data_IF_815881600071
#
_entry.id   IF_815881600071
#
_cell.length_a   1.000
_cell.length_b   1.000
_cell.length_c   1.000
_cell.angle_alpha   90.00
_cell.angle_beta   90.00
_cell.angle_gamma   90.00
#
_symmetry.space_group_name_H-M   'P 1'
#
loop_
_entity.id
_entity.type
_entity.pdbx_description
1 polymer ?
#
# COMPACT_ATOMS: atom_id res chain seq x y z
N UNK A 1 -9.52 25.43 0.74
CA UNK A 1 -7.80 25.62 1.19
C UNK A 1 -8.00 24.80 2.44
N UNK A 2 -7.28 24.12 3.22
CA UNK A 2 -7.32 23.24 4.18
C UNK A 2 -7.00 24.34 5.67
N UNK A 3 -7.93 24.52 6.50
CA UNK A 3 -7.92 25.92 7.71
C UNK A 3 -7.22 24.80 8.66
N UNK A 4 -6.48 25.64 9.45
CA UNK A 4 -5.89 25.41 10.63
C UNK A 4 -6.58 24.74 11.67
N UNK A 5 -6.42 23.61 12.17
CA UNK A 5 -8.10 22.64 13.25
C UNK A 5 -6.97 22.42 14.33
N UNK A 6 -7.71 22.01 15.41
CA UNK A 6 -7.38 21.65 16.74
C UNK A 6 -7.30 22.79 17.98
N UNK A 7 -7.26 22.37 18.80
CA UNK A 7 -7.59 23.42 20.05
C UNK A 7 -7.37 24.22 20.45
N UNK A 8 -5.37 24.24 19.87
CA UNK A 8 -4.21 24.89 19.67
C UNK A 8 -3.98 25.93 18.35
N UNK A 9 -4.86 25.80 17.44
CA UNK A 9 -5.28 26.32 16.21
C UNK A 9 -4.50 27.67 16.82
N UNK A 10 -4.86 28.70 17.36
CA UNK A 10 -5.21 30.20 17.93
C UNK A 10 -3.89 30.54 18.54
N UNK A 11 -2.90 29.32 18.88
CA UNK A 11 -1.53 29.65 19.69
C UNK A 11 -1.05 30.16 18.67
N UNK A 12 -0.60 31.58 18.61
CA UNK A 12 1.04 32.11 18.28
C UNK A 12 2.32 31.74 18.86
N UNK A 13 2.23 31.80 19.86
CA UNK A 13 3.55 31.07 20.65
C UNK A 13 3.93 29.75 20.35
N UNK A 14 3.10 28.51 19.92
CA UNK A 14 3.44 27.43 19.41
C UNK A 14 3.17 27.39 18.15
N UNK A 15 2.66 28.26 17.35
CA UNK A 15 2.63 28.53 15.81
C UNK A 15 4.22 29.16 15.45
N UNK A 16 4.72 29.74 16.15
CA UNK A 16 5.73 30.73 15.98
C UNK A 16 6.85 29.75 16.18
N UNK A 17 7.25 29.11 17.38
CA UNK A 17 7.54 28.09 17.79
C UNK A 17 8.07 26.93 16.60
N UNK A 18 7.11 26.54 15.99
CA UNK A 18 6.94 25.26 14.95
C UNK A 18 7.60 25.80 14.25
N UNK A 19 7.07 26.74 13.51
CA UNK A 19 7.71 27.54 12.41
C UNK A 19 9.26 28.20 12.04
N UNK A 20 9.81 28.44 13.86
CA UNK A 20 11.41 28.85 14.08
C UNK A 20 12.02 27.33 13.59
N UNK A 21 11.17 26.48 14.44
CA UNK A 21 11.80 24.97 13.78
C UNK A 21 11.76 24.68 12.59
N UNK A 22 11.04 25.09 11.44
CA UNK A 22 10.75 24.30 10.17
C UNK A 22 11.92 25.87 9.68
N UNK A 23 12.43 26.60 9.84
CA UNK A 23 12.74 27.83 9.14
C UNK A 23 14.63 27.55 9.52
N UNK A 24 14.42 27.21 10.60
CA UNK A 24 16.46 25.89 11.20
C UNK A 24 16.48 25.52 10.20
N UNK A 25 15.54 24.21 9.89
CA UNK A 25 15.97 23.37 9.33
C UNK A 25 16.17 23.54 7.64
N UNK A 26 15.38 24.49 7.34
CA UNK A 26 15.48 25.54 5.80
C UNK A 26 16.73 26.49 5.89
N UNK A 27 17.09 26.85 6.96
CA UNK A 27 18.74 27.35 6.85
C UNK A 27 20.09 26.45 6.61
N UNK A 28 20.04 25.27 7.84
CA UNK A 28 20.64 24.26 7.30
C UNK A 28 20.51 23.68 5.83
N UNK A 29 19.72 23.97 4.58
CA UNK A 29 19.93 23.66 3.54
C UNK A 29 18.84 22.09 3.22
N UNK A 30 18.26 21.40 4.76
CA UNK A 30 17.41 20.43 4.56
C UNK A 30 16.42 20.47 3.95
N UNK A 31 15.45 21.26 3.45
CA UNK A 31 14.18 21.63 3.31
C UNK A 31 14.61 22.65 2.20
N UNK A 32 13.14 22.58 0.80
CA UNK A 32 13.12 23.66 -0.08
C UNK A 32 12.70 25.09 0.27
N UNK A 33 12.40 25.70 -0.35
CA UNK A 33 11.70 26.98 -0.10
C UNK A 33 10.36 26.70 -0.96
N UNK A 34 9.17 27.08 0.19
CA UNK A 34 7.97 27.46 0.32
C UNK A 34 7.05 27.83 0.82
N UNK A 35 5.99 28.02 0.95
CA UNK A 35 5.24 28.73 2.02
C UNK A 35 4.27 27.70 2.83
N UNK A 36 4.73 28.13 4.24
CA UNK A 36 4.43 27.27 5.13
C UNK A 36 2.85 26.82 5.81
N UNK A 37 2.37 25.98 5.66
CA UNK A 37 0.98 26.33 6.10
C UNK A 37 1.17 25.18 7.42
N UNK A 38 0.21 26.00 8.58
CA UNK A 38 -0.25 25.28 9.77
C UNK A 38 -1.32 24.46 9.38
N UNK A 39 -1.51 23.01 9.21
CA UNK A 39 -3.30 21.91 9.18
C UNK A 39 -3.58 21.69 11.03
N UNK A 40 -2.57 21.29 11.79
CA UNK A 40 -3.28 20.97 13.09
C UNK A 40 -2.11 21.64 13.93
N UNK A 41 -3.12 21.99 15.02
CA UNK A 41 -2.21 22.28 16.24
C UNK A 41 -3.27 22.05 17.41
N UNK A 42 -2.90 21.02 18.73
CA UNK A 42 -3.62 20.35 19.56
C UNK A 42 -3.24 19.38 20.27
N UNK A 43 -3.27 18.70 20.61
CA UNK A 43 -3.22 17.89 22.25
C UNK A 43 -3.50 16.48 21.55
N UNK A 44 -2.46 15.41 21.72
CA UNK A 44 -2.59 14.23 21.15
C UNK A 44 -1.86 13.14 22.64
N UNK A 45 -2.45 12.87 23.17
CA UNK A 45 -2.26 11.81 23.97
C UNK A 45 -1.06 12.32 25.34
N UNK A 46 -1.97 13.86 25.79
CA UNK A 46 -1.79 14.98 26.56
C UNK A 46 -0.12 15.11 25.94
N UNK A 47 -0.14 15.19 24.91
CA UNK A 47 1.35 15.41 23.89
C UNK A 47 1.01 17.16 23.15
N UNK A 48 1.71 18.63 23.08
CA UNK A 48 1.34 19.39 22.14
C UNK A 48 1.73 18.93 20.96
N UNK A 49 1.05 18.91 19.97
CA UNK A 49 1.89 18.72 18.22
C UNK A 49 1.22 19.47 17.03
N UNK A 50 1.42 20.39 16.93
CA UNK A 50 1.77 21.00 15.70
C UNK A 50 1.83 20.76 14.37
N UNK A 51 1.42 20.86 13.15
CA UNK A 51 1.34 19.86 12.06
C UNK A 51 1.39 21.01 10.70
N UNK A 52 2.99 21.18 9.97
CA UNK A 52 2.95 22.34 8.95
C UNK A 52 3.04 21.46 7.81
N UNK A 53 2.78 21.83 6.52
CA UNK A 53 2.62 21.43 5.19
C UNK A 53 3.45 22.71 4.61
N UNK A 54 4.57 22.07 3.66
CA UNK A 54 4.95 22.91 2.55
C UNK A 54 5.40 22.23 1.41
N UNK A 55 4.06 22.24 0.78
CA UNK A 55 4.16 21.75 -0.97
C UNK A 55 3.93 20.13 -0.60
N UNK A 56 4.56 19.32 -1.00
CA UNK A 56 4.50 18.09 -0.97
C UNK A 56 5.11 17.27 0.42
N UNK A 57 5.41 18.22 1.18
CA UNK A 57 6.26 17.28 2.69
C UNK A 57 5.21 18.34 3.88
N UNK A 58 5.03 17.26 4.72
CA UNK A 58 4.64 17.38 6.27
C UNK A 58 5.60 17.38 7.27
N UNK A 59 5.63 18.62 8.38
CA UNK A 59 6.38 18.57 9.74
C UNK A 59 5.42 17.89 10.58
N UNK A 60 5.69 17.28 11.72
CA UNK A 60 5.05 16.64 12.85
C UNK A 60 6.04 17.79 14.21
N UNK A 61 5.63 18.53 14.63
CA UNK A 61 6.31 19.34 15.65
C UNK A 61 5.25 18.83 16.99
N UNK A 62 6.48 18.38 18.23
CA UNK A 62 6.24 17.72 19.59
C UNK A 62 6.42 18.66 20.87
N UNK A 63 7.16 19.93 20.44
CA UNK A 63 7.49 21.20 21.39
C UNK A 63 8.71 21.34 21.20
N UNK A 64 9.06 22.38 21.95
CA UNK A 64 10.37 22.67 21.80
C UNK A 64 11.33 22.07 22.32
N UNK A 65 12.95 22.67 21.44
CA UNK A 65 14.07 21.36 21.50
C UNK A 65 13.75 19.79 21.26
N UNK A 66 12.37 19.13 20.85
CA UNK A 66 12.45 18.15 19.99
C UNK A 66 12.55 18.45 18.07
N UNK A 67 13.61 17.24 17.67
CA UNK A 67 13.32 17.57 16.29
C UNK A 67 12.26 16.99 15.70
N UNK A 68 12.13 18.26 14.59
CA UNK A 68 11.03 18.27 13.83
C UNK A 68 10.95 16.85 12.76
N UNK A 69 9.87 15.53 13.05
CA UNK A 69 9.80 15.13 11.93
C UNK A 69 9.02 15.12 10.97
N UNK A 70 10.34 15.45 9.71
CA UNK A 70 9.63 15.62 8.15
C UNK A 70 9.33 14.26 7.33
N UNK A 71 8.67 14.62 6.89
CA UNK A 71 8.11 12.99 5.60
C UNK A 71 7.97 13.89 4.41
N UNK A 72 8.12 13.52 3.33
CA UNK A 72 7.16 13.72 1.77
C UNK A 72 5.70 12.74 1.95
N UNK A 73 4.94 13.59 1.83
CA UNK A 73 3.11 12.97 1.57
C UNK A 73 3.03 13.15 0.56
N UNK A 74 3.80 14.13 -1.02
CA UNK A 74 2.78 14.31 -1.93
C UNK A 74 1.91 15.34 -2.19
N UNK A 75 2.15 15.68 -3.13
CA UNK A 75 0.82 17.13 -3.26
C UNK A 75 -0.79 16.92 -3.32
N UNK A 76 -1.09 15.52 -3.19
CA UNK A 76 -2.40 15.37 -2.98
C UNK A 76 -3.28 16.31 -1.62
N UNK A 77 -4.09 17.06 -2.26
CA UNK A 77 -5.00 17.61 -0.95
C UNK A 77 -5.65 16.79 0.01
N UNK A 78 -6.01 15.99 -0.87
CA UNK A 78 -6.94 14.72 -0.38
C UNK A 78 -6.78 13.87 0.84
N UNK A 79 -5.47 13.69 0.74
CA UNK A 79 -4.64 12.86 1.19
C UNK A 79 -4.58 12.87 3.07
N UNK A 80 -4.83 12.26 3.68
CA UNK A 80 -4.89 12.44 4.91
C UNK A 80 -3.30 12.11 5.55
N UNK A 81 -3.02 13.00 6.57
CA UNK A 81 -1.49 12.85 7.18
C UNK A 81 -1.95 12.05 8.34
N UNK A 82 -0.95 10.78 8.49
CA UNK A 82 -0.71 10.24 10.03
C UNK A 82 -0.32 11.15 10.85
N UNK A 83 -0.30 11.11 12.23
CA UNK A 83 -0.36 12.09 13.37
C UNK A 83 0.57 11.03 14.27
N UNK A 84 0.43 10.20 13.99
CA UNK A 84 1.17 9.22 14.98
C UNK A 84 0.19 8.07 15.91
N UNK A 85 0.51 7.49 16.54
CA UNK A 85 -0.75 6.78 17.84
C UNK A 85 -2.03 6.12 17.19
N UNK A 86 -1.53 5.42 15.85
CA UNK A 86 -2.79 5.53 15.04
C UNK A 86 -3.89 6.59 14.71
N UNK A 87 -3.59 7.37 14.42
CA UNK A 87 -4.29 9.31 14.06
C UNK A 87 -4.16 9.19 13.44
N UNK A 88 -5.15 10.03 12.35
CA UNK A 88 -5.33 10.59 10.71
C UNK A 88 -6.09 11.76 11.03
N UNK A 89 -5.11 12.85 10.43
CA UNK A 89 -5.89 14.19 9.89
C UNK A 89 -6.54 14.10 8.70
N UNK A 90 -7.49 14.38 8.62
CA UNK A 90 -8.35 14.20 7.17
C UNK A 90 -8.37 15.44 6.49
N UNK A 91 -8.84 15.09 5.43
CA UNK A 91 -9.04 16.11 4.51
C UNK A 91 -10.54 17.21 5.05
N UNK A 92 -10.27 18.23 4.88
CA UNK A 92 -11.39 18.98 5.16
C UNK A 92 -12.92 18.89 4.64
N UNK A 93 -13.04 18.48 3.63
CA UNK A 93 -13.73 18.12 2.83
C UNK A 93 -14.25 16.57 3.41
N UNK A 94 -13.48 15.56 3.98
CA UNK A 94 -13.91 14.20 4.18
C UNK A 94 -14.86 14.77 5.40
N UNK A 95 -16.42 14.24 5.28
CA UNK A 95 -17.61 14.39 5.95
C UNK A 95 -17.99 13.19 6.76
N UNK A 96 -16.91 12.07 6.35
CA UNK A 96 -16.82 11.28 7.53
C UNK A 96 -15.76 9.97 7.15
N UNK A 97 -15.51 9.16 8.16
CA UNK A 97 -14.39 7.78 8.25
C UNK A 97 -15.16 6.95 9.03
N UNK A 98 -15.36 5.79 8.42
CA UNK A 98 -15.80 4.41 9.05
C UNK A 98 -14.24 3.11 8.93
N UNK A 99 -14.46 2.33 9.71
CA UNK A 99 -14.21 1.07 9.28
C UNK A 99 -15.07 0.08 8.02
N UNK A 100 -14.19 -0.47 7.50
CA UNK A 100 -15.31 -0.83 6.42
C UNK A 100 -16.21 -1.60 6.63
N UNK A 101 -17.09 -1.96 6.16
CA UNK A 101 -18.37 -2.85 6.76
C UNK A 101 -18.65 -2.72 8.49
N UNK A 102 -18.12 -1.43 9.05
CA UNK A 102 -18.43 -1.88 10.69
C UNK A 102 -18.64 -0.20 11.02
N UNK A 103 -18.38 0.25 11.82
CA UNK A 103 -18.78 1.66 12.73
C UNK A 103 -18.53 3.15 12.16
N UNK A 104 -18.66 4.15 12.48
CA UNK A 104 -18.13 5.13 12.33
C UNK A 104 -17.15 5.65 13.00
N UNK A 105 -16.36 6.27 12.34
CA UNK A 105 -14.87 6.03 13.42
C UNK A 105 -15.18 7.86 13.56
N UNK A 106 -15.11 7.87 14.90
CA UNK A 106 -15.52 9.23 15.26
C UNK A 106 -14.32 10.84 15.04
N UNK A 107 -14.41 11.32 14.34
CA UNK A 107 -13.50 12.62 13.90
C UNK A 107 -13.56 13.56 15.09
N UNK A 108 -12.11 14.07 15.70
CA UNK A 108 -12.75 15.58 16.16
C UNK A 108 -11.54 16.26 15.53
N UNK A 109 -11.89 17.51 15.39
CA UNK A 109 -11.00 19.10 14.87
C UNK A 109 -10.23 18.58 13.41
N UNK A 110 -10.58 17.41 12.98
CA UNK A 110 -10.40 17.18 11.95
C UNK A 110 -9.53 15.47 11.94
N UNK A 111 -9.36 15.08 13.25
CA UNK A 111 -8.27 13.82 13.54
C UNK A 111 -9.21 12.68 14.24
N UNK A 112 -9.08 11.74 13.58
CA UNK A 112 -9.53 10.25 14.07
C UNK A 112 -9.46 10.06 15.34
N UNK A 113 -10.42 9.47 16.21
CA UNK A 113 -9.74 8.51 17.14
C UNK A 113 -8.95 7.41 16.39
N UNK A 114 -8.06 6.99 17.83
CA UNK A 114 -6.66 6.00 17.56
C UNK A 114 -7.67 4.69 16.70
N UNK A 115 -6.67 4.70 16.12
CA UNK A 115 -7.21 3.01 14.93
C UNK A 115 -5.81 2.31 15.31
N UNK A 116 -6.46 1.11 15.96
CA UNK A 116 -5.02 0.22 15.73
C UNK A 116 -5.22 -0.71 14.42
N UNK A 117 -3.64 -0.94 14.33
CA UNK A 117 -3.91 -1.60 13.11
C UNK A 117 -4.33 -3.18 13.01
N UNK A 118 -5.16 -3.46 12.49
CA UNK A 118 -5.64 -4.76 12.30
C UNK A 118 -5.37 -5.87 12.09
N UNK A 119 -4.17 -5.82 11.29
CA UNK A 119 -3.21 -6.62 10.84
C UNK A 119 -1.83 -7.27 11.65
N UNK A 120 -1.74 -8.79 11.64
CA UNK A 120 -0.88 -9.02 12.39
C UNK A 120 0.59 -8.85 12.13
N UNK A 121 0.95 -8.22 10.98
CA UNK A 121 2.19 -7.51 10.63
C UNK A 121 2.40 -5.78 11.36
N UNK A 122 1.09 -5.19 11.94
CA UNK A 122 0.67 -3.93 12.61
C UNK A 122 0.64 -2.73 11.40
N UNK A 123 0.16 -3.50 9.92
CA UNK A 123 0.03 -2.55 9.51
C UNK A 123 -1.53 -2.43 8.89
N UNK A 124 -1.90 -1.31 8.38
CA UNK A 124 -3.61 -0.80 8.50
C UNK A 124 -3.25 0.44 9.31
N UNK A 125 -4.47 1.14 9.69
CA UNK A 125 -5.88 0.46 9.46
C UNK A 125 -6.42 0.92 7.56
N UNK A 126 -7.30 0.03 7.71
CA UNK A 126 -8.03 0.31 6.54
C UNK A 126 -9.51 1.47 6.73
N UNK A 127 -9.64 2.21 6.18
CA UNK A 127 -10.24 3.29 6.51
C UNK A 127 -11.81 3.66 5.29
N UNK A 128 -12.82 3.64 5.41
CA UNK A 128 -13.48 4.11 4.47
C UNK A 128 -13.81 5.85 4.46
N UNK A 129 -13.51 6.53 3.91
CA UNK A 129 -13.50 8.32 3.75
C UNK A 129 -14.86 8.19 2.43
N UNK A 130 -15.49 9.40 3.21
CA UNK A 130 -16.78 10.00 2.65
C UNK A 130 -16.41 11.45 2.34
N UNK A 131 -15.95 11.68 0.88
CA UNK A 131 -15.98 13.37 0.28
C UNK A 131 -16.64 13.32 -0.78
N UNK A 132 -16.49 14.74 -1.77
CA UNK A 132 -17.06 15.18 -1.97
C UNK A 132 -17.57 14.36 -3.63
N UNK A 133 -16.56 13.86 -3.56
CA UNK A 133 -16.49 12.85 -5.27
C UNK A 133 -17.03 11.56 -4.95
N UNK A 134 -17.37 11.17 -3.67
CA UNK A 134 -18.07 10.04 -3.23
C UNK A 134 -17.23 9.15 -1.90
N UNK A 135 -17.47 8.02 -2.13
CA UNK A 135 -16.82 7.11 -1.05
C UNK A 135 -15.28 6.20 -1.62
N UNK A 136 -13.89 6.53 -0.80
CA UNK A 136 -13.15 5.71 -1.04
C UNK A 136 -12.59 4.55 -0.29
N UNK A 137 -11.94 4.32 0.09
CA UNK A 137 -11.35 2.94 0.71
C UNK A 137 -9.55 3.69 0.74
N UNK A 138 -9.06 3.72 1.96
CA UNK A 138 -7.10 4.23 2.18
C UNK A 138 -6.92 3.52 3.07
N UNK A 139 -5.59 2.74 2.81
CA UNK A 139 -5.22 2.04 3.90
C UNK A 139 -3.08 2.24 4.16
N UNK A 140 -3.27 2.11 5.46
CA UNK A 140 -1.98 2.46 5.62
C UNK A 140 -0.51 1.49 5.64
N UNK A 141 0.20 1.26 4.40
CA UNK A 141 1.28 0.45 3.88
C UNK A 141 2.54 0.48 4.61
N UNK A 142 2.39 1.53 5.71
CA UNK A 142 3.60 1.66 6.15
C UNK A 142 4.89 2.59 5.70
N UNK A 143 3.92 3.51 5.18
CA UNK A 143 4.77 4.83 3.96
C UNK A 143 4.37 6.06 5.04
N UNK A 144 4.93 7.12 4.38
CA UNK A 144 4.65 8.54 5.05
C UNK A 144 2.98 9.09 5.25
N UNK A 145 2.09 7.79 4.62
CA UNK A 145 0.77 8.49 4.45
C UNK A 145 -0.15 6.97 3.88
N UNK A 146 -1.50 7.40 4.58
CA UNK A 146 -2.29 6.28 3.85
C UNK A 146 -2.24 6.37 2.35
N UNK A 147 -3.15 5.36 1.50
CA UNK A 147 -2.81 5.13 0.15
C UNK A 147 -4.19 5.23 -0.26
N UNK A 148 -4.53 5.65 -1.26
CA UNK A 148 -6.20 4.99 -1.83
C UNK A 148 -6.11 3.53 -2.46
N UNK A 149 -7.14 2.52 -2.04
CA UNK A 149 -6.73 1.58 -1.86
C UNK A 149 -7.78 1.15 -3.25
N UNK A 150 -7.09 0.42 -4.31
CA UNK A 150 -8.24 -0.39 -5.46
C UNK A 150 -7.75 -1.80 -5.63
N UNK A 151 -8.92 -2.36 -6.09
CA UNK A 151 -8.71 -4.06 -6.46
C UNK A 151 -9.66 -4.35 -7.72
N UNK A 152 -8.83 -5.09 -8.51
CA UNK A 152 -9.71 -5.57 -9.69
C UNK A 152 -9.66 -7.04 -9.29
N UNK A 153 -10.48 -8.02 -10.07
CA UNK A 153 -10.46 -9.47 -9.64
C UNK A 153 -10.46 -10.05 -10.90
N UNK A 154 -9.26 -10.94 -11.52
CA UNK A 154 -9.14 -11.60 -12.53
C UNK A 154 -10.72 -12.35 -13.23
N UNK A 155 -11.61 -12.29 -12.24
CA UNK A 155 -13.14 -12.66 -12.95
C UNK A 155 -13.65 -10.92 -13.58
N UNK A 156 -13.29 -9.80 -13.41
CA UNK A 156 -13.71 -8.38 -14.00
C UNK A 156 -13.46 -8.55 -15.50
N UNK A 157 -11.69 -9.08 -15.47
CA UNK A 157 -11.13 -9.09 -17.03
C UNK A 157 -11.90 -10.12 -18.05
N UNK A 158 -12.50 -11.13 -17.83
CA UNK A 158 -13.68 -12.13 -18.39
C UNK A 158 -14.57 -11.11 -19.21
N UNK A 159 -15.49 -9.94 -18.40
CA UNK A 159 -16.04 -8.86 -19.15
C UNK A 159 -15.68 -7.58 -19.58
N UNK A 160 -14.99 -7.50 -19.50
CA UNK A 160 -13.74 -6.30 -19.91
C UNK A 160 -13.56 -6.57 -21.49
N UNK A 161 -13.12 -8.13 -21.59
CA UNK A 161 -12.86 -7.95 -23.03
C UNK A 161 -13.86 -7.77 -24.37
N UNK A 162 -15.16 -7.29 -23.79
CA UNK A 162 -16.54 -7.35 -24.82
C UNK A 162 -16.50 -5.84 -24.87
N UNK A 163 -15.89 -4.94 -24.09
CA UNK A 163 -16.71 -3.39 -23.90
C UNK A 163 -14.82 -2.81 -24.13
N UNK A 164 -14.06 -2.58 -24.84
CA UNK A 164 -13.16 -1.52 -25.25
C UNK A 164 -13.96 -0.30 -25.08
N UNK A 165 -13.20 0.13 -23.46
CA UNK A 165 -13.12 1.70 -23.39
C UNK A 165 -11.67 1.67 -22.15
N UNK A 166 -10.99 1.71 -22.93
CA UNK A 166 -9.61 1.95 -22.02
C UNK A 166 -9.55 3.73 -21.93
N UNK A 167 -10.68 4.24 -21.00
CA UNK A 167 -10.06 5.41 -20.19
C UNK A 167 -11.72 5.69 -19.62
N UNK A 168 -11.45 5.64 -18.06
CA UNK A 168 -11.53 6.10 -17.25
C UNK A 168 -11.03 5.70 -16.09
N UNK A 169 -9.91 6.14 -15.21
CA UNK A 169 -9.59 6.03 -14.03
C UNK A 169 -10.75 6.21 -13.22
N UNK A 170 -11.86 5.68 -12.95
CA UNK A 170 -12.70 5.96 -12.10
C UNK A 170 -11.89 6.04 -10.78
N UNK A 171 -12.34 6.96 -10.01
CA UNK A 171 -11.62 6.95 -8.75
C UNK A 171 -11.67 5.73 -7.97
N UNK A 172 -11.60 5.32 -7.48
CA UNK A 172 -11.62 3.53 -6.42
C UNK A 172 -12.69 3.99 -5.88
N UNK A 173 -13.56 3.34 -5.72
CA UNK A 173 -15.02 3.46 -4.66
C UNK A 173 -14.48 2.91 -3.38
N UNK A 174 -15.11 2.56 -2.47
CA UNK A 174 -15.34 1.00 -1.34
C UNK A 174 -14.63 0.26 -1.50
N UNK A 175 -13.88 -0.18 -1.76
CA UNK A 175 -13.22 -1.63 -1.40
C UNK A 175 -14.89 -2.43 -0.24
N UNK A 176 -14.87 -3.42 -0.98
CA UNK A 176 -15.60 -4.82 -0.67
C UNK A 176 -15.69 -6.01 -0.14
N UNK A 177 -15.90 -6.57 0.53
CA UNK A 177 -15.60 -8.36 0.58
C UNK A 177 -14.75 -9.05 0.24
N UNK A 178 -13.98 -8.83 -1.02
CA UNK A 178 -12.94 -10.14 -1.24
C UNK A 178 -11.92 -9.04 -1.57
N UNK A 179 -12.19 -7.84 -1.77
CA UNK A 179 -11.10 -6.44 -1.69
C UNK A 179 -10.66 -6.04 -0.48
N UNK A 180 -11.39 -6.53 0.21
CA UNK A 180 -10.88 -6.08 1.65
C UNK A 180 -10.11 -6.95 2.21
N UNK A 181 -10.63 -8.50 2.17
CA UNK A 181 -10.24 -9.62 2.59
C UNK A 181 -8.39 -9.84 1.85
N UNK A 182 -8.85 -9.15 0.59
CA UNK A 182 -7.05 -9.56 -0.14
C UNK A 182 -6.13 -8.16 0.09
N UNK A 183 -7.26 -7.36 0.42
CA UNK A 183 -5.53 -6.04 1.08
C UNK A 183 -5.40 -6.27 2.87
N UNK A 184 -6.32 -6.52 3.38
CA UNK A 184 -5.74 -7.33 4.62
C UNK A 184 -4.71 -8.49 4.85
N UNK A 185 -4.64 -9.12 3.54
CA UNK A 185 -3.79 -10.08 3.39
C UNK A 185 -2.37 -9.48 2.68
N UNK A 186 -2.43 -8.40 1.80
CA UNK A 186 -1.42 -8.04 0.68
C UNK A 186 -0.72 -6.95 1.75
N UNK A 187 -1.20 -6.31 2.67
CA UNK A 187 -0.63 -5.39 3.75
C UNK A 187 0.83 -5.77 4.23
N UNK A 188 0.52 -7.14 4.47
CA UNK A 188 1.66 -8.39 4.97
C UNK A 188 3.06 -8.29 4.55
N UNK A 189 2.51 -8.58 3.05
CA UNK A 189 3.44 -8.94 2.31
C UNK A 189 4.18 -8.30 1.33
N UNK A 190 3.43 -7.16 1.06
CA UNK A 190 3.93 -6.26 0.07
C UNK A 190 5.44 -5.25 0.77
N UNK A 191 6.50 -4.32 -0.20
CA UNK A 191 7.15 -4.29 0.37
C UNK A 191 6.94 -2.70 1.31
N UNK A 192 7.39 -2.13 2.47
CA UNK A 192 7.01 -0.56 2.65
C UNK A 192 7.42 0.34 1.33
N UNK A 193 6.58 0.78 0.90
CA UNK A 193 6.96 2.35 0.07
C UNK A 193 7.97 3.09 0.86
N UNK A 194 8.98 3.08 -0.24
CA UNK A 194 9.76 4.08 -0.11
C UNK A 194 9.91 5.40 -0.65
N UNK A 195 8.83 5.88 -0.75
CA UNK A 195 8.35 6.75 -1.45
C UNK A 195 6.69 6.93 -1.10
N UNK A 196 6.39 8.20 -1.06
CA UNK A 196 4.69 8.16 -1.06
C UNK A 196 4.26 8.10 -2.01
N UNK A 197 3.19 7.24 -2.32
CA UNK A 197 2.22 6.48 -2.86
C UNK A 197 0.91 7.24 -2.45
N UNK A 198 0.40 7.89 -3.72
CA UNK A 198 -1.01 8.00 -3.82
C UNK A 198 -2.30 7.46 -4.24
N UNK A 199 -1.96 6.73 -4.53
CA UNK A 199 -2.98 5.24 -5.25
C UNK A 199 -1.92 3.60 -5.16
N UNK A 200 -2.90 2.48 -4.51
CA UNK A 200 -2.27 1.26 -5.01
C UNK A 200 -3.68 0.81 -5.30
N UNK A 201 -2.96 -0.27 -6.62
CA UNK A 201 -4.27 -1.23 -6.99
C UNK A 201 -3.71 -2.45 -7.14
N UNK A 202 -4.62 -3.56 -6.95
CA UNK A 202 -4.72 -4.83 -6.84
C UNK A 202 -5.18 -5.35 -7.63
N UNK A 203 -4.24 -6.23 -8.42
CA UNK A 203 -5.07 -7.21 -9.24
C UNK A 203 -4.41 -8.81 -9.70
N UNK A 204 -5.77 -9.22 -9.35
CA UNK A 204 -4.83 -10.92 -9.16
C UNK A 204 -5.15 -11.50 -10.73
N UNK A 205 -4.24 -11.94 -11.09
CA UNK A 205 -4.16 -11.91 -12.28
C UNK A 205 -3.68 -14.08 -12.32
N UNK A 206 -3.63 -14.62 -11.71
CA UNK A 206 -3.99 -15.89 -10.96
C UNK A 206 -4.67 -16.15 -10.22
N UNK A 207 -5.55 -17.21 -10.02
CA UNK A 207 -5.65 -17.82 -8.53
C UNK A 207 -5.64 -19.48 -8.91
N UNK A 208 -5.54 -20.14 -7.57
CA UNK A 208 -5.60 -21.81 -7.82
C UNK A 208 -4.93 -22.72 -6.76
N UNK A 209 -4.68 -23.69 -6.74
CA UNK A 209 -4.03 -24.39 -5.82
C UNK A 209 -2.88 -24.40 -6.32
N UNK A 210 -2.16 -24.42 -5.15
CA UNK A 210 -0.57 -24.65 -5.70
C UNK A 210 0.08 -26.09 -5.11
N UNK A 211 0.64 -26.73 -5.55
CA UNK A 211 0.77 -28.52 -5.40
C UNK A 211 1.51 -28.23 -4.26
N UNK A 212 1.56 -29.84 -3.72
CA UNK A 212 2.69 -30.08 -2.51
C UNK A 212 2.09 -29.53 -1.34
N UNK A 213 1.08 -29.27 -1.24
CA UNK A 213 0.40 -28.70 -0.36
C UNK A 213 0.57 -27.64 0.12
N UNK A 214 0.64 -26.85 -0.68
CA UNK A 214 0.69 -25.39 -0.75
C UNK A 214 -0.65 -24.67 -0.08
N UNK A 215 -2.11 -25.55 -1.22
CA UNK A 215 -3.02 -25.20 -1.25
C UNK A 215 -3.74 -24.00 -1.88
N UNK A 216 -4.84 -23.14 -1.69
CA UNK A 216 -5.47 -22.23 -2.22
C UNK A 216 -4.86 -21.01 -1.63
N UNK A 217 -4.39 -20.05 -3.54
CA UNK A 217 -3.65 -18.88 -2.89
C UNK A 217 -4.09 -18.16 -4.57
N UNK A 218 -3.78 -16.49 -4.24
CA UNK A 218 -4.09 -15.82 -5.14
C UNK A 218 -2.54 -14.77 -5.46
N UNK A 219 -2.70 -14.56 -6.95
CA UNK A 219 -1.11 -13.95 -7.47
C UNK A 219 -1.48 -12.88 -7.80
N UNK A 220 -1.05 -11.62 -6.89
CA UNK A 220 -1.42 -10.53 -7.32
C UNK A 220 -0.28 -9.65 -7.57
N UNK A 221 -0.73 -8.63 -8.52
CA UNK A 221 0.09 -7.49 -9.24
C UNK A 221 -0.56 -6.40 -8.65
N UNK A 222 0.23 -5.91 -7.67
CA UNK A 222 -0.17 -4.21 -7.14
C UNK A 222 0.67 -2.95 -8.07
N UNK A 223 -0.39 -2.41 -8.61
CA UNK A 223 0.11 -1.04 -8.78
C UNK A 223 0.67 -0.06 -7.79
N UNK A 224 1.75 0.89 -7.75
CA UNK A 224 2.09 1.72 -6.80
C UNK A 224 2.17 3.04 -8.21
N UNK A 225 0.77 3.96 -7.66
CA UNK A 225 1.07 5.12 -8.21
C UNK A 225 1.86 6.29 -6.96
N UNK A 226 2.79 7.22 -7.79
CA UNK A 226 3.49 7.74 -6.68
C UNK A 226 3.41 9.22 -6.69
N UNK A 227 3.36 9.90 -5.60
CA UNK A 227 3.12 11.22 -5.83
C UNK A 227 4.50 11.79 -6.33
N UNK A 228 3.96 12.80 -7.28
CA UNK A 228 4.78 13.56 -7.93
C UNK A 228 5.07 12.95 -9.30
N UNK A 229 4.38 11.63 -9.54
CA UNK A 229 3.96 11.06 -10.89
C UNK A 229 5.14 9.31 -10.91
N UNK A 230 5.01 8.67 -12.11
CA UNK A 230 5.75 7.33 -12.28
C UNK A 230 4.75 6.42 -11.47
N UNK A 231 5.02 5.17 -12.13
CA UNK A 231 4.59 3.96 -11.39
C UNK A 231 5.35 2.70 -10.99
N UNK A 232 5.13 1.79 -10.44
CA UNK A 232 5.58 0.03 -10.27
C UNK A 232 4.78 -0.51 -9.91
N UNK A 233 4.80 -2.01 -10.93
CA UNK A 233 4.16 -3.08 -10.61
C UNK A 233 4.92 -4.04 -9.33
N UNK A 234 4.48 -4.43 -8.34
CA UNK A 234 5.10 -5.81 -7.33
C UNK A 234 3.76 -6.46 -7.17
N UNK A 235 4.16 -7.82 -7.62
CA UNK A 235 4.26 -9.38 -7.43
C UNK A 235 4.00 -10.00 -5.97
N UNK A 236 2.57 -10.23 -5.50
CA UNK A 236 2.81 -11.51 -4.58
C UNK A 236 2.12 -12.15 -4.72
N UNK A 237 2.39 -14.05 -3.90
CA UNK A 237 1.64 -14.83 -4.13
C UNK A 237 1.16 -14.89 -2.81
N UNK A 238 0.10 -14.87 -2.62
CA UNK A 238 -0.73 -14.70 -0.76
C UNK A 238 -1.70 -16.10 -1.00
N UNK A 239 -1.65 -16.95 -0.06
CA UNK A 239 -2.27 -17.81 0.42
C UNK A 239 -3.78 -17.52 0.71
N UNK A 240 -4.98 -17.98 0.98
CA UNK A 240 -6.33 -17.52 1.46
C UNK A 240 -6.57 -17.70 2.85
N UNK A 241 -5.99 -18.18 3.63
CA UNK A 241 -5.58 -17.93 5.41
C UNK A 241 -4.66 -17.21 5.40
N UNK A 242 -4.89 -16.78 7.06
CA UNK A 242 -4.28 -15.05 6.96
C UNK A 242 -2.71 -15.99 7.44
N UNK A 243 -2.54 -17.30 7.98
CA UNK A 243 -1.40 -17.45 8.14
C UNK A 243 -0.81 -18.61 7.70
N UNK A 244 -1.04 -18.14 5.83
CA UNK A 244 -0.07 -18.86 5.03
C UNK A 244 1.00 -19.06 4.83
N UNK A 245 1.93 -20.16 5.17
CA UNK A 245 3.27 -20.17 4.56
C UNK A 245 3.51 -19.56 3.08
N UNK A 246 2.77 -19.34 2.18
CA UNK A 246 2.68 -19.29 0.57
C UNK A 246 3.18 -17.86 0.56
N UNK A 247 2.42 -17.00 1.56
CA UNK A 247 2.31 -15.78 1.42
C UNK A 247 3.67 -14.80 1.25
N UNK A 248 4.08 -14.74 0.39
CA UNK A 248 5.10 -13.82 -0.30
C UNK A 248 5.75 -12.75 -1.41
N UNK A 249 6.33 -12.09 -1.26
CA UNK A 249 6.78 -10.99 -1.83
C UNK A 249 7.14 -12.14 -3.49
N UNK A 250 6.60 -11.39 -4.29
CA UNK A 250 7.01 -12.27 -5.95
C UNK A 250 8.19 -11.34 -7.19
N UNK A 251 8.34 -10.26 -6.28
CA UNK A 251 9.37 -9.71 -7.25
C UNK A 251 8.42 -8.50 -8.03
N UNK A 252 8.97 -7.96 -8.91
CA UNK A 252 8.38 -7.36 -10.05
C UNK A 252 6.88 -7.33 -10.99
N UNK A 253 5.92 -6.47 -11.39
CA UNK A 253 5.45 -6.91 -12.43
C UNK A 253 4.93 -6.18 -12.95
N UNK A 254 4.54 -6.75 -14.29
CA UNK A 254 3.83 -5.50 -15.42
C UNK A 254 2.20 -6.18 -15.63
N UNK A 255 1.66 -4.76 -14.89
CA UNK A 255 -0.13 -5.38 -14.68
C UNK A 255 -1.00 -5.56 -16.09
N UNK A 256 -0.19 -5.16 -17.01
CA UNK A 256 -0.75 -5.49 -19.06
C UNK A 256 -0.25 -6.74 -18.81
N UNK A 257 0.43 -7.42 -19.03
CA UNK A 257 1.19 -8.92 -18.93
C UNK A 257 1.79 -9.46 -18.22
N UNK A 258 1.20 -9.67 -16.79
CA UNK A 258 1.49 -9.67 -15.48
C UNK A 258 2.12 -11.39 -15.83
N UNK A 259 3.90 -11.47 -15.38
CA UNK A 259 4.04 -12.97 -15.02
C UNK A 259 5.15 -12.77 -13.64
N UNK A 260 5.12 -13.37 -12.71
CA UNK A 260 6.24 -13.27 -11.60
C UNK A 260 6.29 -14.63 -10.89
N UNK A 261 7.35 -15.14 -9.97
CA UNK A 261 7.91 -16.07 -10.10
C UNK A 261 8.47 -15.99 -8.41
N UNK A 262 8.36 -16.86 -7.47
CA UNK A 262 9.60 -17.01 -6.47
C UNK A 262 9.70 -18.23 -6.10
N UNK A 263 10.54 -18.36 -5.26
CA UNK A 263 10.94 -19.79 -4.58
C UNK A 263 10.19 -19.66 -3.37
N UNK A 264 9.88 -20.62 -3.39
CA UNK A 264 8.54 -21.47 -2.37
C UNK A 264 9.19 -22.54 -1.48
N UNK A 265 9.00 -22.92 -0.57
CA UNK A 265 9.71 -24.21 0.61
C UNK A 265 8.49 -24.75 0.79
N UNK A 266 7.76 -25.96 0.65
CA UNK A 266 6.56 -26.78 0.78
C UNK A 266 7.55 -27.02 2.63
N UNK A 267 5.96 -27.59 3.34
CA UNK A 267 6.26 -28.12 4.52
C UNK A 267 6.81 -29.41 4.42
N UNK A 268 7.25 -30.09 3.33
CA UNK A 268 8.30 -31.27 3.72
C UNK A 268 9.62 -30.58 3.86
N UNK A 269 9.49 -29.14 3.58
CA UNK A 269 11.01 -28.71 3.49
C UNK A 269 11.71 -28.60 2.10
N UNK A 270 11.29 -28.87 1.46
CA UNK A 270 11.86 -28.90 -0.23
C UNK A 270 10.86 -27.83 -0.73
N UNK A 271 12.61 -27.09 -1.54
CA UNK A 271 12.42 -25.88 -2.23
C UNK A 271 11.27 -26.08 -3.66
N UNK A 272 10.72 -25.90 -4.11
CA UNK A 272 9.70 -25.00 -5.61
C UNK A 272 9.87 -23.73 -6.06
N UNK A 273 10.42 -23.82 -7.19
CA UNK A 273 10.27 -22.38 -7.98
C UNK A 273 9.09 -22.43 -8.28
N UNK A 274 7.80 -21.79 -8.16
CA UNK A 274 6.53 -21.46 -8.47
C UNK A 274 6.04 -20.06 -9.50
N UNK A 275 5.86 -20.14 -10.78
CA UNK A 275 5.56 -18.52 -11.33
C UNK A 275 4.02 -18.71 -11.91
N UNK A 276 3.57 -17.65 -11.72
CA UNK A 276 2.28 -17.34 -13.00
C UNK A 276 2.32 -16.27 -13.54
N UNK A 277 1.66 -16.74 -14.96
CA UNK A 277 1.05 -15.63 -15.97
C UNK A 277 -0.12 -15.18 -15.58
N UNK A 278 -0.71 -14.12 -16.47
CA UNK A 278 -1.96 -13.72 -16.65
C UNK A 278 -2.25 -14.58 -17.77
N UNK A 279 -3.77 -13.89 -17.69
CA UNK A 279 -4.89 -14.57 -19.02
C UNK A 279 -4.63 -14.48 -20.17
N UNK A 280 -4.36 -15.51 -21.06
CA UNK A 280 -3.93 -15.89 -22.04
C UNK A 280 -2.49 -15.89 -22.39
N UNK A 281 -1.68 -16.39 -21.24
CA UNK A 281 -0.32 -16.01 -21.29
C UNK A 281 0.44 -17.61 -20.34
N UNK A 282 1.06 -17.95 -20.84
CA UNK A 282 1.82 -19.30 -20.38
C UNK A 282 3.41 -18.84 -19.66
N UNK A 283 3.40 -18.88 -18.99
CA UNK A 283 5.13 -18.81 -17.69
C UNK A 283 5.82 -19.72 -18.41
N UNK A 284 7.66 -18.99 -18.72
CA UNK A 284 8.42 -19.51 -19.12
C UNK A 284 9.65 -19.19 -18.16
N UNK A 285 10.19 -19.93 -17.88
CA UNK A 285 11.39 -19.95 -16.57
C UNK A 285 13.17 -20.72 -16.96
N UNK A 286 13.55 -19.64 -17.37
CA UNK A 286 15.05 -20.32 -18.10
C UNK A 286 15.99 -20.23 -16.58
N UNK A 287 17.09 -21.48 -16.25
CA UNK A 287 17.69 -21.22 -14.97
C UNK A 287 18.03 -22.51 -14.81
N UNK A 288 18.89 -22.76 -13.86
CA UNK A 288 18.84 -24.00 -12.87
C UNK A 288 18.06 -24.91 -12.14
N UNK A 289 16.56 -25.00 -13.14
CA UNK A 289 15.56 -25.82 -12.62
C UNK A 289 15.82 -27.19 -13.63
N UNK A 290 14.85 -28.16 -12.87
CA UNK A 290 14.57 -29.34 -13.36
C UNK A 290 13.18 -29.71 -13.14
N UNK A 291 12.40 -30.96 -14.10
CA UNK A 291 10.96 -30.88 -13.62
C UNK A 291 10.39 -29.79 -14.07
N UNK A 292 9.91 -29.19 -14.77
CA UNK A 292 9.17 -27.64 -15.07
C UNK A 292 8.37 -28.17 -15.91
N UNK A 293 7.28 -28.17 -15.05
CA UNK A 293 5.65 -28.44 -15.55
C UNK A 293 4.98 -27.26 -15.50
N UNK A 294 4.44 -27.39 -16.62
CA UNK A 294 3.60 -25.85 -17.05
C UNK A 294 2.10 -26.35 -17.11
N UNK A 295 1.09 -26.44 -16.07
CA UNK A 295 -0.19 -26.29 -16.25
C UNK A 295 -1.19 -25.35 -16.64
N UNK A 296 -1.53 -24.87 -17.76
CA UNK A 296 -2.20 -23.87 -18.23
C UNK A 296 -1.18 -22.24 -17.72
N UNK A 297 -1.76 -21.21 -16.80
CA UNK A 297 -1.14 -20.47 -15.83
C UNK A 297 -0.10 -20.75 -15.16
N UNK A 298 0.10 -22.06 -14.26
CA UNK A 298 1.36 -22.06 -13.31
C UNK A 298 2.13 -22.71 -13.76
N UNK A 299 3.29 -22.52 -13.52
CA UNK A 299 4.84 -23.38 -13.61
C UNK A 299 5.29 -23.81 -12.53
N UNK A 300 5.63 -24.87 -11.96
CA UNK A 300 6.33 -25.55 -11.15
C UNK A 300 7.41 -26.34 -11.26
N UNK A 301 8.59 -25.74 -10.70
CA UNK A 301 10.04 -26.96 -11.30
C UNK A 301 10.47 -27.01 -9.43
N UNK A 302 11.53 -27.88 -9.83
CA UNK A 302 12.48 -28.11 -8.81
C UNK A 302 13.47 -27.77 -8.96
N UNK A 303 14.40 -26.91 -7.94
CA UNK A 303 16.09 -26.30 -8.34
C UNK A 303 16.75 -27.69 -8.96
N UNK A 304 17.67 -27.54 -9.27
CA UNK A 304 18.89 -28.22 -9.93
C UNK A 304 20.08 -28.38 -8.34
N UNK A 305 20.35 -29.62 -8.21
CA UNK A 305 20.85 -29.76 -6.40
C UNK A 305 19.73 -30.40 -5.32
N UNK A 306 20.50 -30.03 -4.26
CA UNK A 306 19.28 -30.31 -2.97
C UNK A 306 18.57 -29.82 -2.66
N UNK A 307 17.58 -30.43 -3.02
CA UNK A 307 15.94 -30.22 -2.46
C UNK A 307 15.43 -29.13 -1.33
N UNK A 308 16.65 -29.34 -0.16
CA UNK A 308 16.61 -28.60 1.12
C UNK A 308 17.17 -27.41 1.01
N UNK A 309 18.02 -27.21 0.52
CA UNK A 309 18.64 -25.94 0.35
C UNK A 309 18.04 -24.94 -0.67
N UNK A 310 18.16 -23.57 -0.09
CA UNK A 310 17.17 -22.32 -1.40
C UNK A 310 18.18 -22.11 -2.19
N UNK A 311 18.08 -22.37 -3.39
CA UNK A 311 19.08 -21.65 -4.39
C UNK A 311 19.30 -20.08 -4.46
N UNK A 312 19.91 -20.01 -4.72
CA UNK A 312 20.93 -18.34 -4.84
C UNK A 312 20.75 -17.96 -6.40
N UNK A 313 20.94 -18.82 -7.32
CA UNK A 313 20.67 -18.60 -9.26
C UNK A 313 19.73 -17.89 -9.35
N UNK A 314 19.69 -16.42 -9.65
CA UNK A 314 18.43 -16.15 -10.30
C UNK A 314 17.93 -17.20 -11.30
N UNK A 315 16.38 -16.82 -11.89
CA UNK A 315 15.55 -17.55 -12.23
C UNK A 315 15.33 -16.13 -13.87
N UNK A 316 15.29 -16.45 -14.97
CA UNK A 316 14.90 -15.76 -16.07
C UNK A 316 13.58 -15.88 -16.58
N UNK A 317 12.84 -15.21 -15.89
CA UNK A 317 11.23 -15.46 -15.96
C UNK A 317 10.79 -14.62 -17.13
N UNK A 318 10.00 -15.46 -18.25
CA UNK A 318 9.15 -14.48 -19.63
C UNK A 318 7.83 -15.41 -19.09
N UNK A 319 7.32 -14.48 -19.60
CA UNK A 319 5.34 -14.96 -20.58
C UNK A 319 5.61 -15.14 -22.39
N UNK A 320 5.01 -16.14 -22.59
CA UNK A 320 4.09 -16.38 -24.20
C UNK A 320 2.86 -15.81 -24.00
N UNK A 321 2.13 -15.94 -25.71
CA UNK A 321 1.03 -16.11 -25.77
C UNK A 321 0.52 -17.91 -25.75
N UNK A 322 -0.40 -18.33 -24.62
CA UNK A 322 -0.85 -19.70 -24.06
C UNK A 322 -1.54 -20.41 -25.52
#
# INVERSE_FOLDING_TARGET
AWPARGDLAGDRALTRDALATWAALRGAGRLQHGAVQLLYAGHLDGRTVAVLRDGDRVARFSGPGRPLEVAATGTDPSAPVALGGGRYLLAPWDSGAAVPGGDAVRVRDGVTEPLAPPTHCGRGPVLDLTGPDGGRTIGDLGGARPVVLGYHSDADHSEAAGHRSASSHSAPGRLTGAGLRLWDRLGCVLPQPTRPVDRADAADFWSGSVPHGGGAADWVCTRFDFAGGGSAGQAALVGRTADSSLSAGAGGCDERRPVSGLWWRAGTGHWYYLAAAGHGLAPEADGPLRHVDVTGRLLVAVPHGEPKARPDTPIDLTAHTA
#
